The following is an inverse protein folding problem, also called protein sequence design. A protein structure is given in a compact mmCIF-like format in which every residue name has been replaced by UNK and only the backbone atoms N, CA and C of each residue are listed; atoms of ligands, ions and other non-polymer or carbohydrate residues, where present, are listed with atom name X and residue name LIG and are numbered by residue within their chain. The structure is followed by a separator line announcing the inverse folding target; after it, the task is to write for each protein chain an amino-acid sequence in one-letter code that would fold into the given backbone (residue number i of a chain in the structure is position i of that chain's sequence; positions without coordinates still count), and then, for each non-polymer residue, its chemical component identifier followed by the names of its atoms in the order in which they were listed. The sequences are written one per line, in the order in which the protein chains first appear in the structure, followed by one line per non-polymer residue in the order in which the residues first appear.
data_IF_080844868015
#
_entry.id   IF_080844868015
#
_cell.length_a   1.000
_cell.length_b   1.000
_cell.length_c   1.000
_cell.angle_alpha   90.00
_cell.angle_beta   90.00
_cell.angle_gamma   90.00
#
_symmetry.space_group_name_H-M   'P 1'
#
loop_
_entity.id
_entity.type
_entity.pdbx_description
1 polymer ?
#
# COMPACT_ATOMS: atom_id res chain seq x y z
N UNK A 1 -18.51 23.94 7.54
CA UNK A 1 -16.76 24.18 7.45
C UNK A 1 -16.15 23.61 8.83
N UNK A 2 -15.61 22.16 8.67
CA UNK A 2 -15.06 21.86 9.73
C UNK A 2 -13.44 22.16 9.96
N UNK A 3 -12.79 23.02 10.36
CA UNK A 3 -11.48 23.27 10.19
C UNK A 3 -10.78 22.66 11.24
N UNK A 4 -9.32 21.97 10.72
CA UNK A 4 -8.96 20.61 11.33
C UNK A 4 -7.59 21.89 12.07
N UNK A 5 -7.95 21.71 13.27
CA UNK A 5 -7.24 22.27 14.46
C UNK A 5 -5.88 21.90 15.05
N UNK A 6 -5.09 22.10 14.19
CA UNK A 6 -3.64 22.37 14.47
C UNK A 6 -3.31 23.08 16.36
N UNK A 7 -3.15 22.32 17.03
CA UNK A 7 -3.36 22.70 18.13
C UNK A 7 -1.78 23.03 18.51
N UNK A 8 -1.13 23.36 17.24
CA UNK A 8 0.70 24.01 17.25
C UNK A 8 0.47 25.14 17.21
N UNK A 9 -0.84 26.01 16.61
CA UNK A 9 -1.22 27.71 16.14
C UNK A 9 -1.85 28.34 17.01
N UNK A 10 -1.44 28.47 18.41
CA UNK A 10 -1.73 28.60 19.25
C UNK A 10 -0.66 28.96 20.11
N UNK A 11 -0.35 30.39 21.30
CA UNK A 11 0.42 30.24 22.45
C UNK A 11 0.26 29.25 23.48
N UNK A 12 0.43 28.21 23.22
CA UNK A 12 0.32 27.58 23.99
C UNK A 12 1.75 26.35 24.30
N UNK A 13 2.26 26.59 25.28
CA UNK A 13 3.30 25.15 25.54
C UNK A 13 3.18 23.65 25.54
N UNK A 14 3.65 23.12 24.97
CA UNK A 14 3.42 21.61 24.55
C UNK A 14 4.22 20.56 24.70
N UNK A 15 4.14 19.80 26.37
CA UNK A 15 4.67 18.69 26.55
C UNK A 15 4.33 17.45 25.96
N UNK A 16 5.37 16.83 25.52
CA UNK A 16 5.09 15.35 24.57
C UNK A 16 5.75 14.48 25.71
N UNK A 17 4.96 13.72 26.29
CA UNK A 17 5.83 12.15 27.11
C UNK A 17 5.77 10.82 26.44
N UNK A 18 6.93 10.37 26.07
CA UNK A 18 7.30 9.21 25.28
C UNK A 18 7.93 8.47 26.40
N UNK A 19 7.49 7.16 26.35
CA UNK A 19 7.86 5.62 27.46
C UNK A 19 9.18 5.04 26.73
N UNK A 20 9.20 5.78 25.13
CA UNK A 20 10.60 5.01 24.59
C UNK A 20 11.76 5.75 24.61
N UNK A 21 13.06 5.74 24.60
CA UNK A 21 14.52 6.24 23.87
C UNK A 21 14.38 6.79 22.41
N UNK A 22 13.34 6.47 21.78
CA UNK A 22 12.58 7.06 20.40
C UNK A 22 11.28 7.89 20.38
N UNK A 23 11.10 8.27 19.25
CA UNK A 23 9.91 8.90 18.33
C UNK A 23 8.97 8.14 17.89
N UNK A 24 8.07 8.34 17.11
CA UNK A 24 7.47 7.36 16.07
C UNK A 24 6.71 6.58 16.38
N UNK A 25 6.65 5.62 17.82
CA UNK A 25 5.43 4.81 18.18
C UNK A 25 5.85 3.96 17.41
N UNK A 26 4.78 3.28 16.93
CA UNK A 26 4.62 2.08 15.61
C UNK A 26 5.23 2.03 14.75
N UNK A 27 5.92 3.65 14.28
CA UNK A 27 6.47 3.72 13.09
C UNK A 27 8.10 3.69 13.37
N UNK A 28 8.82 2.56 13.06
CA UNK A 28 10.46 2.40 13.85
C UNK A 28 10.92 1.88 12.40
N UNK A 29 12.12 2.48 12.47
CA UNK A 29 13.52 2.03 11.33
C UNK A 29 14.44 2.03 12.16
N UNK A 30 14.85 0.69 12.33
CA UNK A 30 16.30 -0.17 12.89
C UNK A 30 17.39 0.54 11.75
N UNK A 31 18.30 0.87 11.97
CA UNK A 31 19.40 1.18 10.93
C UNK A 31 21.08 0.64 11.78
N UNK A 32 20.85 -0.50 12.53
CA UNK A 32 21.82 -1.07 13.28
C UNK A 32 22.47 -2.59 12.03
N UNK A 33 22.12 -2.73 10.92
CA UNK A 33 21.99 -3.88 10.43
C UNK A 33 22.73 -3.16 8.89
N UNK A 34 23.36 -1.81 9.13
CA UNK A 34 24.18 -0.69 7.97
C UNK A 34 23.39 -0.80 6.93
N UNK A 35 22.08 -0.64 6.91
CA UNK A 35 20.68 -0.24 5.82
C UNK A 35 19.38 -0.15 6.78
N UNK A 36 18.97 0.78 6.34
CA UNK A 36 17.00 0.85 6.93
C UNK A 36 16.61 0.02 6.61
N UNK A 37 15.73 -0.89 8.53
CA UNK A 37 14.67 -1.84 8.17
C UNK A 37 13.77 -1.42 8.59
N UNK A 38 12.92 -1.12 8.13
CA UNK A 38 11.47 -0.62 8.86
C UNK A 38 10.87 -2.18 9.62
N UNK A 39 10.31 -1.95 11.30
CA UNK A 39 10.38 -2.88 12.51
C UNK A 39 9.02 -2.65 12.80
N UNK A 40 8.08 -1.63 11.58
CA UNK A 40 6.77 -1.23 12.00
C UNK A 40 5.81 -1.07 11.00
N UNK A 41 5.39 0.41 10.58
CA UNK A 41 4.55 1.10 9.69
C UNK A 41 5.77 0.89 7.98
N UNK A 42 5.80 0.19 7.43
CA UNK A 42 6.74 0.16 6.13
C UNK A 42 5.81 0.44 4.33
N UNK A 43 4.37 -0.03 4.96
CA UNK A 43 2.80 0.29 3.78
C UNK A 43 2.25 1.24 3.96
N UNK A 44 1.81 2.22 2.81
CA UNK A 44 1.48 2.56 1.76
C UNK A 44 0.09 2.38 1.39
N UNK A 45 -1.48 2.75 1.87
CA UNK A 45 -2.39 2.00 1.20
C UNK A 45 -2.77 3.34 0.53
N UNK A 46 -3.20 2.95 -1.03
CA UNK A 46 -3.80 4.13 -1.65
C UNK A 46 -2.97 5.48 -1.42
N UNK A 47 -2.06 5.79 -3.07
CA UNK A 47 -1.40 6.73 -3.69
C UNK A 47 -2.40 7.59 -4.33
N UNK A 48 -3.27 7.97 -3.31
CA UNK A 48 -5.00 9.03 -4.20
C UNK A 48 -4.92 10.23 -3.06
N UNK A 49 -5.66 10.67 -3.50
CA UNK A 49 -6.04 12.39 -2.85
C UNK A 49 -6.86 12.13 -1.71
N UNK A 50 -7.49 11.34 -1.63
CA UNK A 50 -8.34 10.78 -0.31
C UNK A 50 -7.00 10.50 0.80
N UNK A 51 -5.89 9.97 0.36
CA UNK A 51 -4.35 9.68 1.72
C UNK A 51 -3.86 10.94 1.84
N UNK A 52 -4.00 11.34 3.38
CA UNK A 52 -4.01 12.91 3.61
C UNK A 52 -2.42 12.34 3.47
N UNK A 53 -1.65 11.41 3.91
CA UNK A 53 0.21 11.53 3.66
C UNK A 53 0.62 11.51 2.06
N UNK A 54 -0.22 10.88 1.30
CA UNK A 54 0.48 11.07 -0.33
C UNK A 54 0.87 12.69 -0.97
N UNK A 55 0.30 13.50 -0.50
CA UNK A 55 0.73 14.81 -0.51
C UNK A 55 1.82 15.35 0.44
N UNK A 56 2.38 14.98 1.23
CA UNK A 56 3.78 14.34 2.57
C UNK A 56 4.35 14.05 1.52
N UNK A 57 4.31 13.33 1.40
CA UNK A 57 5.27 11.92 0.35
C UNK A 57 5.87 12.76 -0.60
N UNK A 58 4.73 13.09 -1.88
CA UNK A 58 5.55 13.86 -2.79
C UNK A 58 6.11 15.00 -2.93
N UNK A 59 5.68 15.88 -1.71
CA UNK A 59 6.35 17.05 -0.91
C UNK A 59 7.88 16.81 -0.95
N UNK A 60 8.11 15.84 0.46
CA UNK A 60 9.39 15.45 0.55
C UNK A 60 10.36 14.68 0.13
N UNK A 61 9.81 14.44 -1.73
CA UNK A 61 10.12 13.89 -2.23
C UNK A 61 10.65 12.38 -1.75
N UNK A 62 9.87 11.74 -0.55
CA UNK A 62 10.16 10.27 -0.35
C UNK A 62 9.78 8.98 -1.34
N UNK A 63 11.32 8.25 -1.16
CA UNK A 63 10.78 7.36 -2.24
C UNK A 63 9.95 6.18 -2.43
N UNK A 64 8.77 6.03 -3.35
CA UNK A 64 7.76 4.89 -3.09
C UNK A 64 8.03 4.03 -4.22
N UNK A 65 7.46 2.79 -3.69
CA UNK A 65 7.71 1.76 -4.26
C UNK A 65 5.92 0.93 -4.67
N UNK A 66 5.63 1.52 -6.33
CA UNK A 66 4.32 0.86 -6.29
C UNK A 66 4.59 -0.73 -6.20
N UNK A 67 3.62 -1.56 -5.49
CA UNK A 67 3.34 -3.00 -5.12
C UNK A 67 1.97 -3.37 -5.68
N UNK A 68 1.17 -2.24 -6.32
CA UNK A 68 -0.47 -3.05 -7.04
C UNK A 68 -0.08 -2.47 -8.48
N UNK A 69 -1.04 -3.15 -9.50
CA UNK A 69 -1.21 -2.78 -10.92
C UNK A 69 -0.14 -3.21 -11.87
N UNK A 70 -0.63 -3.02 -12.96
CA UNK A 70 0.09 -3.68 -13.94
C UNK A 70 1.44 -3.63 -14.71
N UNK A 71 2.30 -2.51 -13.36
CA UNK A 71 3.27 -2.09 -13.57
C UNK A 71 4.05 -1.94 -12.06
N UNK A 72 3.40 -3.13 -11.59
CA UNK A 72 4.26 -3.10 -9.60
C UNK A 72 5.99 -3.64 -9.78
N UNK A 73 6.47 -3.23 -9.35
CA UNK A 73 8.27 -3.56 -9.31
C UNK A 73 8.74 -4.99 -8.70
N UNK A 74 7.56 -5.04 -7.43
CA UNK A 74 7.93 -5.80 -6.82
C UNK A 74 7.13 -6.89 -6.31
N UNK A 75 5.95 -6.37 -6.99
CA UNK A 75 4.59 -7.69 -6.58
C UNK A 75 3.70 -7.61 -7.74
N UNK A 76 4.06 -8.04 -8.95
CA UNK A 76 2.77 -8.71 -9.62
C UNK A 76 2.12 -9.65 -8.64
N UNK A 77 0.73 -9.19 -8.69
CA UNK A 77 -0.60 -9.66 -7.72
C UNK A 77 -0.93 -11.17 -8.80
N UNK A 78 -0.24 -11.92 -9.76
CA UNK A 78 -0.04 -12.89 -10.62
C UNK A 78 1.29 -13.54 -8.90
N UNK A 79 0.24 -14.84 -8.43
CA UNK A 79 0.42 -15.86 -7.95
C UNK A 79 2.30 -16.36 -8.44
N UNK A 80 2.07 -16.11 -10.05
CA UNK A 80 2.96 -16.87 -10.95
C UNK A 80 4.63 -16.27 -10.85
N UNK A 81 4.57 -15.27 -9.72
CA UNK A 81 5.55 -14.59 -9.66
C UNK A 81 6.35 -14.60 -8.19
N UNK A 82 5.30 -15.53 -7.71
CA UNK A 82 6.34 -16.03 -6.13
C UNK A 82 6.68 -17.50 -5.97
N UNK A 83 7.75 -17.78 -5.82
CA UNK A 83 8.22 -19.29 -5.25
C UNK A 83 7.29 -19.70 -3.87
N UNK A 84 6.23 -20.55 -4.03
CA UNK A 84 5.40 -21.14 -2.82
C UNK A 84 6.84 -22.30 -2.46
N UNK A 85 6.46 -22.58 -1.07
CA UNK A 85 7.06 -23.46 -0.34
C UNK A 85 6.06 -24.06 0.80
N UNK A 86 6.22 -25.24 0.45
CA UNK A 86 5.55 -26.24 1.90
C UNK A 86 5.80 -26.19 3.47
N UNK A 87 5.10 -26.58 3.90
CA UNK A 87 5.41 -26.37 5.56
C UNK A 87 6.94 -27.29 5.81
N UNK A 88 7.27 -27.80 4.79
CA UNK A 88 8.55 -28.87 5.24
C UNK A 88 9.87 -28.23 4.63
N UNK A 89 9.75 -27.12 3.50
CA UNK A 89 10.58 -25.62 2.97
C UNK A 89 10.60 -26.46 1.55
N UNK A 90 9.91 -27.49 1.42
CA UNK A 90 9.92 -27.94 -0.50
C UNK A 90 9.00 -26.58 -1.43
N UNK A 91 9.94 -26.82 -2.60
CA UNK A 91 9.12 -25.70 -3.84
C UNK A 91 8.02 -25.90 -4.39
N UNK A 92 7.05 -25.02 -4.25
CA UNK A 92 5.59 -26.11 -4.43
C UNK A 92 5.87 -25.79 -5.79
N UNK A 93 5.55 -26.97 -7.20
CA UNK A 93 6.35 -27.00 -8.36
C UNK A 93 5.16 -25.69 -9.26
N UNK A 94 5.97 -25.08 -9.95
CA UNK A 94 5.64 -23.90 -10.72
C UNK A 94 4.46 -24.41 -11.70
N UNK A 95 3.92 -24.96 -12.02
CA UNK A 95 2.83 -25.45 -12.70
C UNK A 95 1.27 -25.66 -11.85
N UNK A 96 1.74 -26.28 -10.96
CA UNK A 96 0.78 -26.26 -9.80
C UNK A 96 0.01 -24.56 -9.52
N UNK A 97 1.35 -23.77 -9.04
CA UNK A 97 1.28 -22.37 -8.92
C UNK A 97 0.67 -21.60 -10.33
N UNK A 98 0.40 -21.79 -11.15
CA UNK A 98 0.33 -20.98 -12.53
C UNK A 98 -1.37 -21.63 -12.48
N UNK A 99 -1.73 -22.88 -12.82
CA UNK A 99 -2.72 -23.82 -12.56
C UNK A 99 -3.80 -23.15 -11.39
N UNK A 100 -3.90 -22.97 -9.81
CA UNK A 100 -4.24 -22.08 -9.18
C UNK A 100 -4.59 -20.96 -9.35
N UNK A 101 -3.42 -19.95 -9.87
CA UNK A 101 -3.99 -18.76 -9.97
C UNK A 101 -4.96 -18.06 -11.18
N UNK A 102 -5.27 -19.38 -12.38
CA UNK A 102 -6.06 -18.94 -13.08
C UNK A 102 -6.90 -19.45 -12.43
N UNK A 103 -7.53 -20.43 -11.79
CA UNK A 103 -8.73 -20.81 -11.43
C UNK A 103 -9.30 -19.71 -10.20
N UNK A 104 -7.92 -19.31 -9.17
CA UNK A 104 -8.91 -17.65 -8.21
C UNK A 104 -8.67 -17.09 -9.42
N UNK A 105 -8.37 -16.63 -10.36
CA UNK A 105 -8.29 -15.38 -10.91
C UNK A 105 -9.76 -15.17 -11.50
N UNK A 106 -9.66 -16.58 -12.93
CA UNK A 106 -11.20 -16.47 -13.05
C UNK A 106 -12.80 -16.70 -12.36
N UNK A 107 -12.65 -17.55 -11.24
CA UNK A 107 -13.56 -17.85 -10.17
C UNK A 107 -13.88 -15.94 -9.55
N UNK A 108 -12.56 -15.50 -8.89
CA UNK A 108 -12.79 -14.32 -8.29
C UNK A 108 -13.54 -13.33 -9.24
N UNK A 109 -13.04 -13.27 -10.58
CA UNK A 109 -13.57 -12.49 -11.82
C UNK A 109 -15.20 -12.60 -11.93
N UNK A 110 -16.19 -13.41 -11.77
CA UNK A 110 -17.20 -14.11 -11.50
C UNK A 110 -18.35 -13.30 -10.08
N UNK A 111 -17.17 -12.81 -9.30
CA UNK A 111 -17.78 -12.86 -8.08
C UNK A 111 -17.93 -10.96 -8.02
N UNK A 112 -17.27 -10.76 -8.35
CA UNK A 112 -16.92 -9.36 -8.15
C UNK A 112 -17.99 -8.74 -9.20
N UNK A 113 -17.96 -9.25 -10.55
CA UNK A 113 -19.07 -8.69 -11.14
C UNK A 113 -20.70 -8.32 -10.93
N UNK A 114 -20.65 -9.77 -9.94
CA UNK A 114 -21.95 -9.70 -8.81
C UNK A 114 -22.39 -8.17 -7.67
N UNK A 115 -21.35 -8.01 -7.39
CA UNK A 115 -21.35 -6.90 -6.23
C UNK A 115 -21.27 -5.60 -6.67
N UNK A 116 -20.60 -5.72 -8.47
CA UNK A 116 -21.12 -4.64 -9.28
C UNK A 116 -22.42 -4.38 -9.61
N UNK A 117 -23.01 -5.29 -9.85
CA UNK A 117 -24.79 -5.15 -10.18
C UNK A 117 -25.32 -4.96 -8.86
N UNK A 118 -24.96 -5.60 -7.64
CA UNK A 118 -25.79 -4.78 -6.82
C UNK A 118 -25.85 -3.29 -6.03
N UNK A 119 -24.47 -2.54 -6.42
CA UNK A 119 -24.35 -1.27 -5.73
C UNK A 119 -23.94 -0.69 -6.93
N UNK A 120 -25.28 -0.01 -7.76
CA UNK A 120 -25.66 1.01 -8.67
C UNK A 120 -24.75 1.88 -8.52
N UNK A 121 -23.52 1.94 -8.97
CA UNK A 121 -22.82 3.73 -9.70
C UNK A 121 -22.34 3.59 -11.02
N UNK A 122 -23.59 4.28 -11.65
CA UNK A 122 -23.97 4.63 -13.28
C UNK A 122 -22.32 5.83 -12.91
N UNK A 123 -21.51 5.12 -14.37
CA UNK A 123 -20.83 6.32 -15.31
C UNK A 123 -19.61 7.06 -14.11
N UNK A 124 -18.48 6.61 -14.61
CA UNK A 124 -17.09 7.93 -14.81
C UNK A 124 -16.10 6.52 -15.16
N UNK A 125 -16.21 5.85 -16.37
CA UNK A 125 -15.91 6.14 -17.34
C UNK A 125 -14.90 6.75 -18.17
N UNK A 126 -14.29 7.60 -18.44
CA UNK A 126 -13.71 8.50 -19.09
C UNK A 126 -12.91 9.62 -18.59
N UNK A 127 -11.94 10.20 -19.15
CA UNK A 127 -10.59 11.01 -19.19
C UNK A 127 -9.90 10.75 -17.49
N UNK A 128 -8.63 10.07 -17.74
CA UNK A 128 -7.29 10.49 -17.03
C UNK A 128 -6.31 9.88 -17.97
N UNK A 129 -6.60 9.82 -18.73
CA UNK A 129 -4.90 9.99 -20.01
C UNK A 129 -4.40 11.46 -20.42
N UNK A 130 -4.02 11.65 -19.46
CA UNK A 130 -3.47 13.31 -19.69
C UNK A 130 -2.66 13.80 -18.70
N UNK A 131 -1.70 13.01 -18.14
CA UNK A 131 -0.53 14.00 -17.33
C UNK A 131 0.61 12.88 -16.80
N UNK A 132 1.05 12.89 -18.55
CA UNK A 132 2.42 12.69 -17.89
C UNK A 132 3.43 13.61 -17.75
N UNK A 133 3.88 14.05 -16.68
CA UNK A 133 4.88 15.22 -15.97
C UNK A 133 4.82 14.59 -15.02
N UNK A 134 5.94 14.10 -13.99
CA UNK A 134 7.09 14.84 -13.05
C UNK A 134 7.94 13.58 -12.80
#
# INVERSE_FOLDING_TARGET
MFGVFSVVSLIIGVVLLESRDRIGGRVHTNYSFGFPVHMGADWLHGVCNENPLASWIGRLGLPIYRTSGDNSILYDHDLESYALFDGDGHQVPQDLVEKVGKVEFEGLGELRSKDEEDEGLGELRSKDEEDEGI
#
